data_IF_981871394703
#
_entry.id   IF_981871394703
#
_cell.length_a   1.000
_cell.length_b   1.000
_cell.length_c   1.000
_cell.angle_alpha   90.00
_cell.angle_beta   90.00
_cell.angle_gamma   90.00
#
_symmetry.space_group_name_H-M   'P 1'
#
loop_
_entity.id
_entity.type
_entity.pdbx_description
1 polymer ?
#
# COMPACT_ATOMS: atom_id res chain seq x y z
N UNK A 1 -22.88 -3.08 -16.57
CA UNK A 1 -21.50 -3.26 -16.93
C UNK A 1 -20.88 -2.33 -15.92
N UNK A 2 -21.48 -0.87 -15.94
CA UNK A 2 -20.89 -0.02 -14.74
C UNK A 2 -21.04 -0.67 -13.25
N UNK A 3 -21.96 -1.37 -13.03
CA UNK A 3 -22.32 -1.82 -11.71
C UNK A 3 -21.44 -2.62 -11.18
N UNK A 4 -20.82 -3.78 -12.36
CA UNK A 4 -20.23 -4.68 -12.01
C UNK A 4 -18.61 -4.38 -11.92
N UNK A 5 -18.32 -3.28 -12.60
CA UNK A 5 -16.96 -2.56 -12.40
C UNK A 5 -16.71 -2.28 -11.14
N UNK A 6 -17.83 -1.14 -10.33
CA UNK A 6 -17.91 -0.77 -9.37
C UNK A 6 -17.91 -1.65 -8.14
N UNK A 7 -18.31 -2.75 -8.52
CA UNK A 7 -18.48 -4.46 -7.53
C UNK A 7 -17.23 -4.31 -7.61
N UNK A 8 -16.32 -5.07 -8.77
CA UNK A 8 -14.94 -5.52 -9.02
C UNK A 8 -14.12 -4.49 -8.20
N UNK A 9 -13.79 -2.89 -8.45
CA UNK A 9 -13.27 -2.28 -7.87
C UNK A 9 -13.29 -2.18 -6.28
N UNK A 10 -14.29 -2.56 -5.69
CA UNK A 10 -14.79 -2.72 -4.23
C UNK A 10 -14.12 -3.51 -3.93
N UNK A 11 -14.28 -4.91 -4.53
CA UNK A 11 -13.61 -6.01 -3.74
C UNK A 11 -11.96 -6.09 -4.17
N UNK A 12 -11.71 -5.34 -4.78
CA UNK A 12 -10.19 -5.85 -5.19
C UNK A 12 -9.32 -4.90 -4.00
N UNK A 13 -10.25 -3.45 -3.60
CA UNK A 13 -9.45 -2.89 -2.84
C UNK A 13 -9.88 -3.14 -1.20
N UNK A 14 -10.91 -4.32 -1.15
CA UNK A 14 -11.33 -4.82 0.17
C UNK A 14 -10.35 -5.83 0.65
N UNK A 15 -9.83 -6.19 -0.62
CA UNK A 15 -9.06 -7.31 -0.54
C UNK A 15 -7.52 -6.74 -0.37
N UNK A 16 -7.45 -6.20 -0.63
CA UNK A 16 -6.01 -5.23 -0.64
C UNK A 16 -6.14 -5.01 0.92
N UNK A 17 -6.69 -4.33 1.18
CA UNK A 17 -7.44 -3.48 2.67
C UNK A 17 -6.70 -5.06 3.47
N UNK A 18 -7.72 -6.31 3.47
CA UNK A 18 -7.35 -7.13 4.25
C UNK A 18 -6.40 -7.53 4.06
N UNK A 19 -5.21 -7.96 2.67
CA UNK A 19 -4.14 -8.25 3.16
C UNK A 19 -3.18 -7.35 3.57
N UNK A 20 -2.86 -5.90 3.53
CA UNK A 20 -2.01 -5.63 4.28
C UNK A 20 -2.85 -5.84 5.81
N UNK A 21 -3.30 -5.78 6.53
CA UNK A 21 -3.68 -6.08 7.79
C UNK A 21 -3.05 -7.17 8.11
N UNK A 22 -3.43 -8.57 7.00
CA UNK A 22 -2.21 -9.47 7.36
C UNK A 22 -0.97 -9.19 7.08
N UNK A 23 -0.82 -8.26 6.62
CA UNK A 23 0.93 -8.30 6.41
C UNK A 23 1.32 -8.08 7.84
N UNK A 24 1.04 -6.87 8.56
CA UNK A 24 0.92 -6.17 9.49
C UNK A 24 1.02 -6.99 10.41
N UNK A 25 -0.34 -8.13 10.68
CA UNK A 25 -0.09 -9.13 11.62
C UNK A 25 1.00 -10.64 11.90
N UNK A 26 1.87 -9.74 10.79
CA UNK A 26 3.00 -11.40 10.99
C UNK A 26 4.13 -10.76 11.00
N UNK A 27 4.23 -8.82 11.13
CA UNK A 27 5.42 -8.36 11.70
C UNK A 27 5.78 -8.42 12.59
N UNK A 28 5.34 -9.18 13.83
CA UNK A 28 5.37 -9.12 15.51
C UNK A 28 6.55 -10.06 15.60
N UNK A 29 6.91 -10.86 14.69
CA UNK A 29 8.47 -11.20 14.83
C UNK A 29 9.29 -10.69 14.29
N UNK A 30 9.45 -9.68 13.86
CA UNK A 30 10.55 -8.80 13.39
C UNK A 30 11.33 -7.76 13.54
N UNK A 31 12.13 -7.58 13.84
CA UNK A 31 13.57 -7.28 14.65
C UNK A 31 12.78 -5.95 14.66
N UNK A 32 12.03 -5.15 13.88
CA UNK A 32 11.56 -3.41 14.27
C UNK A 32 10.36 -3.86 13.64
N UNK A 33 9.40 -4.32 14.45
CA UNK A 33 7.60 -4.42 14.15
C UNK A 33 7.37 -3.47 14.09
N UNK A 34 7.71 -2.09 14.65
CA UNK A 34 6.76 -1.24 14.55
C UNK A 34 6.69 -0.40 13.61
N UNK A 35 7.69 0.13 13.41
CA UNK A 35 7.33 0.49 11.67
C UNK A 35 6.67 -0.24 10.55
N UNK A 36 7.12 -1.78 10.67
CA UNK A 36 6.21 -2.08 9.63
C UNK A 36 4.51 -2.79 9.64
N UNK A 37 4.48 -2.65 11.34
CA UNK A 37 2.62 -2.97 11.49
C UNK A 37 2.54 -1.66 11.36
N UNK A 38 3.00 -0.63 11.52
CA UNK A 38 2.53 1.14 11.68
C UNK A 38 2.62 1.35 9.60
N UNK A 39 2.97 0.80 8.53
CA UNK A 39 3.29 0.92 7.74
C UNK A 39 2.00 0.03 7.28
N UNK A 40 2.40 -1.31 6.86
CA UNK A 40 0.91 -2.12 6.46
C UNK A 40 -0.24 -1.37 7.12
N UNK A 41 -0.66 -1.08 8.08
CA UNK A 41 -1.95 -0.63 8.57
C UNK A 41 -2.46 0.41 7.78
N UNK A 42 -1.04 1.54 8.29
CA UNK A 42 -1.72 2.94 7.30
C UNK A 42 -2.25 2.55 5.76
N UNK A 43 -1.23 1.92 5.26
CA UNK A 43 -1.97 1.47 4.05
C UNK A 43 -3.37 0.30 3.21
N UNK A 44 -3.21 -0.25 4.80
CA UNK A 44 -4.77 -1.20 4.63
C UNK A 44 -6.07 0.46 4.91
N UNK A 45 -5.44 1.08 5.75
CA UNK A 45 -6.41 2.08 6.47
C UNK A 45 -6.69 3.06 5.04
N UNK A 46 -5.80 2.96 3.76
CA UNK A 46 -5.74 3.75 2.38
C UNK A 46 -6.91 2.70 1.77
N UNK A 47 -6.52 1.51 1.54
CA UNK A 47 -7.42 1.02 0.63
C UNK A 47 -9.04 0.88 1.50
N UNK A 48 -9.13 1.33 2.77
CA UNK A 48 -10.97 1.16 3.22
C UNK A 48 -11.29 2.74 2.69
N UNK A 49 -10.43 3.70 3.09
CA UNK A 49 -11.09 5.28 2.88
C UNK A 49 -11.21 5.34 1.17
N UNK A 50 -10.53 4.47 0.26
CA UNK A 50 -10.81 4.44 -1.07
C UNK A 50 -12.23 3.92 -0.97
N UNK A 51 -12.72 3.23 -0.69
CA UNK A 51 -14.07 2.56 -0.59
C UNK A 51 -14.59 3.93 -0.18
N UNK A 52 -14.48 4.83 0.50
CA UNK A 52 -15.64 5.93 0.59
C UNK A 52 -15.21 7.11 -0.28
N UNK A 53 -15.79 6.98 -1.10
CA UNK A 53 -15.51 8.00 -2.21
C UNK A 53 -15.36 9.15 -2.27
N UNK A 54 -16.27 9.57 -1.15
CA UNK A 54 -16.12 11.18 -0.94
C UNK A 54 -14.89 11.01 0.03
N UNK A 55 -14.34 10.80 0.66
CA UNK A 55 -13.39 10.89 1.53
C UNK A 55 -11.72 10.59 0.53
N UNK A 56 -12.06 9.70 -0.50
CA UNK A 56 -11.04 9.35 -1.25
C UNK A 56 -10.64 10.04 -2.35
N UNK A 57 -11.85 11.19 -2.50
CA UNK A 57 -11.71 12.57 -3.31
C UNK A 57 -10.78 13.63 -2.34
N UNK A 58 -11.68 13.65 -1.52
CA UNK A 58 -10.87 14.70 -0.51
C UNK A 58 -9.23 15.12 -0.05
N UNK A 59 -8.75 13.15 -0.11
CA UNK A 59 -7.74 12.66 0.43
C UNK A 59 -7.22 12.11 -0.64
N UNK A 60 -7.14 12.28 -1.83
CA UNK A 60 -6.69 12.05 -3.26
C UNK A 60 -4.94 12.30 -3.52
N UNK A 61 -4.68 13.92 -3.05
CA UNK A 61 -3.22 13.97 -3.30
C UNK A 61 -2.70 13.51 -1.87
N UNK A 62 -3.43 13.24 -1.03
CA UNK A 62 -2.62 12.33 0.06
C UNK A 62 -1.80 10.85 -0.20
N UNK A 63 -2.69 10.33 -0.98
CA UNK A 63 -2.81 9.29 -1.71
C UNK A 63 -1.60 9.29 -2.67
N UNK A 64 -1.00 9.99 -3.07
CA UNK A 64 -0.14 10.09 -4.27
C UNK A 64 1.48 10.54 -3.20
N UNK A 65 0.78 11.23 -2.11
CA UNK A 65 2.00 11.84 -1.24
C UNK A 65 2.61 10.64 -0.79
N UNK A 66 1.63 9.62 -0.15
CA UNK A 66 2.47 8.76 0.75
C UNK A 66 2.68 7.44 -0.40
N UNK A 67 2.52 7.02 -1.78
CA UNK A 67 2.86 6.43 -2.47
C UNK A 67 4.32 6.79 -3.00
N UNK A 68 4.53 8.00 -2.64
CA UNK A 68 5.57 8.89 -3.49
C UNK A 68 6.73 8.36 -2.53
N UNK A 69 6.23 8.40 -1.05
CA UNK A 69 7.35 7.85 0.57
C UNK A 69 7.17 7.03 0.16
N UNK A 70 6.16 5.77 -0.10
CA UNK A 70 6.91 4.23 -0.02
C UNK A 70 7.66 3.65 -1.51
N UNK A 71 7.26 4.36 -2.09
CA UNK A 71 8.05 4.00 -3.48
C UNK A 71 9.71 4.74 -2.97
N UNK A 72 9.58 5.81 -2.35
CA UNK A 72 11.01 6.00 -2.33
C UNK A 72 11.70 5.47 -1.12
N UNK A 73 11.30 4.87 -0.44
CA UNK A 73 11.59 3.82 0.78
C UNK A 73 12.13 2.57 0.46
N UNK A 74 11.20 2.34 -0.79
CA UNK A 74 11.75 0.75 -1.25
C UNK A 74 12.66 0.64 -2.20
N UNK A 75 13.08 2.20 -2.60
CA UNK A 75 14.59 2.37 -3.22
C UNK A 75 15.62 2.33 -2.26
N UNK A 76 15.40 3.27 -1.48
CA UNK A 76 15.90 3.02 -0.08
C UNK A 76 16.67 1.91 0.76
N UNK A 77 15.64 1.33 0.87
CA UNK A 77 15.70 -0.50 1.12
C UNK A 77 15.98 -1.03 0.31
N UNK A 78 16.21 -1.06 -0.51
CA UNK A 78 16.57 -1.89 -2.23
C UNK A 78 18.23 -2.45 -1.66
N UNK A 79 18.61 -3.89 -1.44
CA UNK A 79 19.77 -4.44 -1.00
C UNK A 79 20.63 -4.12 -1.94
N UNK A 80 22.02 -4.13 -1.35
CA UNK A 80 23.07 -4.20 -2.17
C UNK A 80 23.89 -5.20 -3.22
N UNK A 81 23.26 -6.81 -2.73
CA UNK A 81 23.21 -7.58 -3.46
C UNK A 81 21.90 -8.40 -3.81
N UNK A 82 21.36 -8.78 -4.62
CA UNK A 82 19.85 -9.29 -4.58
C UNK A 82 19.80 -10.68 -4.10
N UNK A 83 19.88 -11.50 -2.99
CA UNK A 83 20.36 -12.85 -2.51
C UNK A 83 18.58 -13.43 -2.90
N UNK A 84 17.77 -12.80 -2.86
CA UNK A 84 15.95 -13.58 -3.12
C UNK A 84 15.58 -12.46 -1.63
N UNK A 85 14.11 -13.01 -1.51
CA UNK A 85 13.23 -12.75 0.18
C UNK A 85 12.86 -14.24 0.31
N UNK A 86 13.57 -15.21 0.72
CA UNK A 86 13.15 -15.85 1.27
C UNK A 86 12.06 -16.21 3.07
N UNK A 87 11.49 -17.15 3.29
CA UNK A 87 10.95 -17.14 4.04
C UNK A 87 11.64 -16.38 5.50
N UNK A 88 12.78 -17.15 5.56
CA UNK A 88 13.66 -16.84 6.76
C UNK A 88 14.77 -15.58 6.69
N UNK A 89 14.95 -14.71 7.36
CA UNK A 89 15.83 -13.78 7.32
C UNK A 89 16.76 -14.12 7.70
N UNK A 90 17.73 -14.99 6.54
CA UNK A 90 19.00 -15.18 7.14
C UNK A 90 20.15 -14.88 6.49
N UNK A 91 20.48 -13.20 6.27
CA UNK A 91 20.72 -12.80 5.77
C UNK A 91 20.50 -11.19 5.67
N UNK A 92 21.13 -9.77 5.79
CA UNK A 92 20.82 -8.40 5.52
C UNK A 92 20.26 -8.21 4.55
N UNK A 93 20.44 -9.08 3.21
CA UNK A 93 20.27 -9.17 2.22
C UNK A 93 18.83 -9.10 1.89
N UNK A 94 18.88 -10.20 2.14
CA UNK A 94 17.32 -11.00 2.46
C UNK A 94 16.28 -9.99 3.13
N UNK A 95 16.62 -9.47 4.21
CA UNK A 95 15.71 -8.98 5.06
C UNK A 95 15.16 -7.33 4.55
N UNK A 96 16.54 -6.61 3.64
CA UNK A 96 16.32 -5.02 3.15
C UNK A 96 15.22 -5.70 1.58
N UNK A 97 15.33 -7.06 1.23
CA UNK A 97 14.46 -7.15 -0.39
C UNK A 97 13.17 -7.40 -0.11
N UNK A 98 13.37 -8.16 0.95
CA UNK A 98 11.52 -8.05 1.80
C UNK A 98 10.84 -6.82 2.12
N UNK A 99 11.64 -5.75 2.72
CA UNK A 99 10.81 -4.39 3.08
C UNK A 99 10.86 -3.75 2.15
N UNK A 100 11.88 -3.94 0.86
CA UNK A 100 12.04 -3.31 -0.32
C UNK A 100 10.95 -3.29 -0.99
N UNK A 101 10.63 -4.93 -0.87
CA UNK A 101 9.30 -5.05 -2.13
C UNK A 101 7.94 -5.11 -1.47
N UNK A 102 7.74 -5.13 0.14
CA UNK A 102 6.48 -4.48 0.84
C UNK A 102 6.48 -3.47 0.29
N UNK A 103 7.24 -2.40 0.51
CA UNK A 103 7.10 -0.70 0.42
C UNK A 103 6.42 -0.83 -1.11
N UNK A 104 7.37 -1.43 -2.00
CA UNK A 104 7.30 -1.21 -3.57
C UNK A 104 5.43 -1.70 -3.54
N UNK A 105 5.06 -2.75 -3.18
CA UNK A 105 3.87 -3.10 -3.15
C UNK A 105 3.10 -2.20 -2.67
N UNK A 106 2.92 -2.01 -1.47
CA UNK A 106 2.23 -0.86 -0.82
C UNK A 106 2.14 0.76 -1.90
N UNK A 107 3.01 0.86 -1.86
CA UNK A 107 3.53 2.44 -3.17
C UNK A 107 2.45 2.20 -4.24
N UNK A 108 2.93 1.06 -5.02
CA UNK A 108 1.95 0.47 -6.29
C UNK A 108 0.56 0.60 -6.01
N UNK A 109 0.17 -0.15 -4.87
CA UNK A 109 -1.55 -0.37 -4.85
C UNK A 109 -2.23 1.32 -4.68
N UNK A 110 -1.39 2.37 -3.99
CA UNK A 110 -1.92 3.79 -3.21
C UNK A 110 -1.73 4.33 -4.78
N UNK A 111 -0.39 4.68 -5.58
CA UNK A 111 -0.25 4.99 -6.65
C UNK A 111 -1.67 4.45 -7.76
N UNK A 112 -1.76 3.33 -8.20
CA UNK A 112 -3.05 2.77 -8.83
C UNK A 112 -4.09 3.75 -8.44
N UNK A 113 -4.60 3.70 -6.86
CA UNK A 113 -6.15 4.06 -6.11
C UNK A 113 -5.70 5.44 -6.69
N UNK A 114 -4.95 6.29 -6.73
CA UNK A 114 -4.92 7.49 -7.06
C UNK A 114 -5.10 8.04 -8.33
N UNK A 115 -4.61 7.11 -9.24
CA UNK A 115 -5.08 7.16 -10.48
C UNK A 115 -6.64 6.87 -10.73
N UNK A 116 -6.93 5.98 -10.54
CA UNK A 116 -8.66 5.50 -10.43
C UNK A 116 -9.13 6.67 -9.18
N UNK A 117 -9.07 7.91 -8.69
CA UNK A 117 -9.85 8.34 -8.04
C UNK A 117 -9.98 9.71 -8.97
N UNK A 118 -11.47 9.51 -9.07
CA UNK A 118 -12.28 10.55 -10.05
C UNK A 118 -12.21 11.53 -9.39
N UNK A 119 -11.67 13.68 -9.88
CA UNK A 119 -11.61 14.36 -9.38
C UNK A 119 -13.21 14.64 -8.99
N UNK A 120 -13.12 15.39 -7.43
CA UNK A 120 -14.54 15.55 -7.37
C UNK A 120 -15.59 16.58 -8.39
N UNK A 121 -16.43 16.35 -9.15
CA UNK A 121 -17.18 17.40 -9.91
C UNK A 121 -17.61 18.83 -9.20
N UNK A 122 -17.17 19.61 -9.97
CA UNK A 122 -16.79 20.94 -9.63
C UNK A 122 -18.36 21.29 -10.07
N UNK A 123 -19.51 21.69 -9.20
CA UNK A 123 -20.37 22.37 -9.35
C UNK A 123 -20.88 23.18 -10.18
N UNK A 124 -21.67 22.86 -11.26
CA UNK A 124 -22.28 23.64 -12.64
C UNK A 124 -22.65 24.85 -11.88
N UNK A 125 -22.21 25.77 -12.36
CA UNK A 125 -22.93 27.50 -12.07
C UNK A 125 -23.11 28.19 -13.04
#
# INVERSE_FOLDING_TARGET
>A
MKKLVTALKYFINLFWGIIFLLFASVQFNDPDPVIWIFTYTVTAIFCFVYLKIDWAQRLKWLFLAASMALMLGSFLQFPPQWEGFGTEMKTVNNELARESIGLLLCGLVLLVQFFCIKPKATAER
#
